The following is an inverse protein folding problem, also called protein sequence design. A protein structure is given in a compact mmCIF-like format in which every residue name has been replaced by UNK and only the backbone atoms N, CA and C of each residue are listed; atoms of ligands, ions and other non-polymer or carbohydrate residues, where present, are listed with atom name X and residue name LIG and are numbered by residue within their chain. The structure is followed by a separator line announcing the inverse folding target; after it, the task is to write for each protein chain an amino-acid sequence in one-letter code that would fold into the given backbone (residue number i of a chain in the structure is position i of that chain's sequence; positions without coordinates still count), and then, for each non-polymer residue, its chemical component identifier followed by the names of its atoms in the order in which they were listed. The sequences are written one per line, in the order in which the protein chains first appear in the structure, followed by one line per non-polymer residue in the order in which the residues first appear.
data_IF_783880279926
#
_entry.id   IF_783880279926
#
_cell.length_a   1.000
_cell.length_b   1.000
_cell.length_c   1.000
_cell.angle_alpha   90.00
_cell.angle_beta   90.00
_cell.angle_gamma   90.00
#
_symmetry.space_group_name_H-M   'P 1'
#
loop_
_entity.id
_entity.type
_entity.pdbx_description
1 polymer ?
#
# COMPACT_ATOMS: atom_id res chain seq x y z
N UNK A 1 -3.28 17.32 -10.19
CA UNK A 1 -2.46 16.23 -10.04
C UNK A 1 -1.57 15.50 -11.68
N UNK A 2 -0.51 15.75 -11.40
CA UNK A 2 0.89 14.96 -12.44
C UNK A 2 1.19 14.29 -12.24
N UNK A 3 0.97 12.54 -13.20
CA UNK A 3 1.75 11.74 -13.03
C UNK A 3 2.66 10.80 -14.32
N UNK A 4 3.82 11.43 -14.02
CA UNK A 4 4.66 11.07 -15.08
C UNK A 4 4.22 12.40 -16.13
N UNK A 5 4.53 13.94 -15.74
CA UNK A 5 4.03 14.69 -16.71
C UNK A 5 2.82 14.52 -17.43
N UNK A 6 1.68 13.68 -16.90
CA UNK A 6 0.13 13.77 -17.36
C UNK A 6 -0.82 13.94 -16.24
N UNK A 7 -1.56 14.90 -16.38
CA UNK A 7 -2.79 15.55 -15.91
C UNK A 7 -3.62 13.90 -15.53
N UNK A 8 -3.96 13.51 -14.37
CA UNK A 8 -4.57 12.65 -13.94
C UNK A 8 -6.30 12.94 -13.27
N UNK A 9 -6.17 14.95 -13.26
CA UNK A 9 -7.19 15.07 -12.74
C UNK A 9 -8.54 14.87 -13.01
N UNK A 10 -8.36 14.73 -14.43
CA UNK A 10 -10.05 14.20 -14.81
C UNK A 10 -10.15 13.16 -15.28
N UNK A 11 -9.14 11.93 -14.81
CA UNK A 11 -9.00 10.73 -15.24
C UNK A 11 -9.73 9.87 -14.34
N UNK A 12 -11.13 8.85 -14.74
CA UNK A 12 -11.69 8.45 -14.12
C UNK A 12 -10.93 7.25 -12.98
N UNK A 13 -11.43 7.56 -11.60
CA UNK A 13 -10.70 6.67 -10.63
C UNK A 13 -10.17 5.02 -10.88
N UNK A 14 -10.72 4.56 -11.59
CA UNK A 14 -10.85 3.31 -12.23
C UNK A 14 -10.20 2.87 -13.15
N UNK A 15 -9.46 4.11 -13.92
CA UNK A 15 -8.06 3.60 -15.17
C UNK A 15 -7.18 4.95 -15.00
N UNK A 16 -6.96 5.35 -13.37
CA UNK A 16 -5.99 6.06 -12.61
C UNK A 16 -5.00 4.21 -12.45
N UNK A 17 -3.50 4.42 -13.14
CA UNK A 17 -2.33 3.54 -12.58
C UNK A 17 -2.09 3.52 -11.11
N UNK A 18 -3.60 4.11 -10.36
CA UNK A 18 -2.78 4.19 -9.07
C UNK A 18 -3.88 3.56 -7.94
N UNK A 19 -3.31 2.37 -7.07
CA UNK A 19 -3.97 1.60 -5.67
C UNK A 19 -3.94 2.45 -4.40
N UNK A 20 -5.13 1.89 -3.63
CA UNK A 20 -5.47 2.15 -2.61
C UNK A 20 -5.59 1.55 -1.69
N UNK A 21 -4.72 0.96 -0.72
CA UNK A 21 -4.88 -0.01 0.69
C UNK A 21 -5.02 1.07 1.66
N UNK A 22 -6.37 1.29 1.96
CA UNK A 22 -7.34 1.73 3.19
C UNK A 22 -6.81 1.37 4.24
N UNK A 23 -6.77 2.02 5.81
CA UNK A 23 -6.47 1.16 6.94
C UNK A 23 -7.31 0.39 7.52
N UNK A 24 -9.11 0.16 7.02
CA UNK A 24 -9.15 -0.79 7.30
C UNK A 24 -9.17 -2.31 6.43
N UNK A 25 -7.98 -1.90 5.19
CA UNK A 25 -8.30 -2.67 4.31
C UNK A 25 -9.06 -3.05 3.21
N UNK A 26 -10.55 -2.84 3.69
CA UNK A 26 -11.47 -2.76 2.91
C UNK A 26 -11.38 -4.01 1.80
N UNK A 27 -11.26 -5.09 2.38
CA UNK A 27 -11.72 -6.41 1.88
C UNK A 27 -13.07 -6.84 1.57
N UNK A 28 -13.91 -7.26 0.61
CA UNK A 28 -15.19 -7.87 0.44
C UNK A 28 -15.33 -9.01 1.28
N UNK A 29 -15.90 -8.79 2.11
CA UNK A 29 -16.84 -9.92 3.19
C UNK A 29 -17.24 -11.06 2.68
N UNK A 30 -18.14 -11.28 2.00
CA UNK A 30 -19.00 -12.11 1.32
C UNK A 30 -17.94 -12.54 -0.22
N UNK A 31 -16.85 -11.93 -0.23
CA UNK A 31 -16.39 -12.52 -1.46
C UNK A 31 -14.56 -13.75 -1.05
N UNK A 32 -14.17 -14.78 -1.04
CA UNK A 32 -12.84 -15.28 -0.92
C UNK A 32 -11.92 -14.50 -1.35
N UNK A 33 -10.71 -15.18 -0.66
CA UNK A 33 -9.51 -14.30 -1.66
C UNK A 33 -9.62 -14.64 -2.84
N UNK A 34 -9.04 -15.38 -3.29
CA UNK A 34 -8.98 -15.02 -4.89
C UNK A 34 -10.17 -14.57 -5.50
N UNK A 35 -11.14 -14.56 -5.70
CA UNK A 35 -12.45 -12.89 -5.78
C UNK A 35 -12.09 -11.46 -5.51
N UNK A 36 -11.57 -11.64 -4.17
CA UNK A 36 -11.11 -10.51 -3.62
C UNK A 36 -9.99 -9.92 -4.47
N UNK A 37 -8.77 -10.44 -4.75
CA UNK A 37 -7.59 -10.13 -5.56
C UNK A 37 -8.06 -10.49 -7.00
N UNK A 38 -8.83 -11.03 -7.37
CA UNK A 38 -9.45 -11.28 -9.20
C UNK A 38 -10.48 -9.39 -9.23
N UNK A 39 -11.13 -9.36 -7.98
CA UNK A 39 -11.87 -8.27 -8.51
C UNK A 39 -11.58 -6.89 -9.67
N UNK A 40 -10.80 -6.33 -9.64
CA UNK A 40 -9.83 -5.97 -10.60
C UNK A 40 -10.17 -5.95 -11.99
N UNK A 41 -8.67 -7.44 -12.07
CA UNK A 41 -8.50 -8.09 -13.25
C UNK A 41 -10.08 -8.36 -13.84
N UNK A 42 -11.27 -8.63 -13.12
CA UNK A 42 -12.36 -9.11 -14.05
C UNK A 42 -13.24 -8.24 -14.58
N UNK A 43 -12.92 -6.83 -13.62
CA UNK A 43 -13.43 -5.49 -14.13
C UNK A 43 -12.90 -4.56 -15.87
N UNK A 44 -11.65 -5.31 -15.86
CA UNK A 44 -10.50 -5.07 -16.63
C UNK A 44 -10.95 -6.39 -17.54
N UNK A 45 -11.58 -7.29 -17.86
CA UNK A 45 -12.07 -8.17 -18.68
C UNK A 45 -11.16 -9.06 -19.20
N UNK A 46 -10.06 -9.49 -18.32
CA UNK A 46 -8.65 -10.18 -18.57
C UNK A 46 -8.86 -11.68 -18.43
N UNK A 47 -8.37 -12.40 -19.37
CA UNK A 47 -8.54 -14.07 -19.47
C UNK A 47 -8.61 -14.74 -18.18
N UNK A 48 -9.46 -15.43 -18.32
CA UNK A 48 -9.18 -16.26 -17.10
C UNK A 48 -7.83 -16.79 -16.54
N UNK A 49 -7.60 -17.30 -17.61
CA UNK A 49 -5.29 -17.78 -17.17
C UNK A 49 -4.97 -17.00 -16.66
N UNK A 50 -4.78 -15.41 -17.29
CA UNK A 50 -4.11 -14.24 -17.13
C UNK A 50 -4.45 -14.20 -15.38
N UNK A 51 -5.66 -14.12 -15.10
CA UNK A 51 -6.38 -14.01 -13.37
C UNK A 51 -5.84 -15.11 -13.16
N UNK A 52 -6.11 -16.50 -12.94
CA UNK A 52 -5.64 -17.67 -12.40
C UNK A 52 -3.83 -17.05 -12.21
N UNK A 53 -3.15 -16.96 -12.97
CA UNK A 53 -1.39 -16.99 -13.38
C UNK A 53 -1.15 -15.84 -12.25
N UNK A 54 -1.77 -13.98 -12.20
CA UNK A 54 -1.71 -13.23 -11.31
C UNK A 54 -2.03 -13.47 -9.96
N UNK A 55 -3.27 -14.23 -9.80
CA UNK A 55 -3.97 -15.00 -8.45
C UNK A 55 -2.41 -15.87 -7.75
N UNK A 56 -1.64 -16.65 -8.43
CA UNK A 56 -0.68 -17.29 -7.72
C UNK A 56 0.41 -16.43 -7.70
N UNK A 57 0.54 -15.46 -8.31
CA UNK A 57 2.11 -14.68 -8.19
C UNK A 57 1.80 -14.08 -7.03
N UNK A 58 0.40 -12.97 -6.95
CA UNK A 58 0.19 -11.67 -5.88
C UNK A 58 0.12 -12.97 -4.69
N UNK A 59 -0.52 -14.16 -4.23
CA UNK A 59 -0.76 -15.23 -3.66
C UNK A 59 1.01 -15.42 -3.07
N UNK A 60 2.17 -15.62 -4.06
CA UNK A 60 3.09 -16.15 -3.45
C UNK A 60 4.22 -15.02 -3.06
N UNK A 61 3.98 -13.92 -3.77
CA UNK A 61 4.32 -12.53 -3.12
C UNK A 61 4.31 -11.98 -1.51
N UNK A 62 3.38 -12.63 -1.12
CA UNK A 62 2.79 -11.87 -0.08
C UNK A 62 2.87 -12.99 0.91
N UNK A 63 3.36 -13.87 0.43
CA UNK A 63 3.79 -15.68 1.40
C UNK A 63 2.51 -15.86 1.91
N UNK A 64 1.13 -16.16 1.28
CA UNK A 64 0.17 -16.55 1.46
C UNK A 64 -0.60 -17.67 0.50
N UNK A 65 0.54 -18.55 -0.35
CA UNK A 65 0.04 -19.69 -1.35
C UNK A 65 -0.97 -20.47 -0.38
N UNK A 66 -1.86 -21.39 -1.34
CA UNK A 66 -3.10 -22.20 -0.71
C UNK A 66 -4.34 -21.06 0.30
N UNK A 67 -4.35 -19.90 0.41
CA UNK A 67 -5.31 -19.47 0.87
C UNK A 67 -6.49 -19.07 0.10
N UNK A 68 -6.43 -18.82 -1.03
CA UNK A 68 -7.47 -18.68 -2.32
C UNK A 68 -9.38 -19.28 -2.18
N UNK A 69 -9.02 -19.85 -0.88
CA UNK A 69 -10.85 -20.26 -0.76
C UNK A 69 -10.99 -20.15 0.66
N UNK A 70 -10.11 -19.40 1.19
CA UNK A 70 -9.89 -18.58 2.77
C UNK A 70 -11.26 -17.47 2.73
N UNK A 71 -12.18 -17.04 3.26
CA UNK A 71 -12.78 -15.92 3.99
C UNK A 71 -12.31 -14.92 4.09
N UNK A 72 -12.18 -13.57 3.94
CA UNK A 72 -11.65 -12.64 4.81
C UNK A 72 -11.32 -12.28 6.73
N UNK A 73 -12.92 -13.14 6.72
CA UNK A 73 -13.02 -13.24 8.32
C UNK A 73 -12.30 -14.13 8.85
N UNK A 74 -11.76 -15.10 8.25
CA UNK A 74 -10.67 -16.27 8.88
C UNK A 74 -9.32 -15.92 8.92
N UNK A 75 -8.91 -14.63 8.33
CA UNK A 75 -7.57 -14.09 8.63
C UNK A 75 -7.31 -13.44 9.53
N UNK A 76 -5.88 -13.31 10.46
CA UNK A 76 -5.40 -12.24 11.00
C UNK A 76 -5.20 -10.83 10.65
N UNK A 77 -5.35 -9.74 11.20
CA UNK A 77 -4.81 -8.64 10.63
C UNK A 77 -4.04 -7.84 9.44
N UNK A 78 -2.88 -8.83 10.17
CA UNK A 78 -1.78 -8.73 9.11
C UNK A 78 -1.53 -9.77 7.87
N UNK A 79 -2.45 -10.74 7.94
CA UNK A 79 -3.49 -11.45 6.78
C UNK A 79 -3.93 -10.82 5.73
N UNK A 80 -4.50 -10.35 6.38
CA UNK A 80 -5.54 -9.59 5.74
C UNK A 80 -5.15 -8.03 4.42
N UNK A 81 -4.66 -7.36 5.62
CA UNK A 81 -3.24 -6.57 4.82
C UNK A 81 -2.54 -7.03 3.70
N UNK A 82 -2.18 -8.35 3.85
CA UNK A 82 -1.33 -8.62 3.03
C UNK A 82 -2.29 -8.94 1.53
N UNK A 83 -3.40 -9.39 1.37
CA UNK A 83 -4.42 -9.85 0.82
C UNK A 83 -5.33 -8.47 -0.28
N UNK A 84 -5.03 -7.43 0.95
CA UNK A 84 -5.41 -6.14 0.54
C UNK A 84 -4.52 -5.71 -1.02
N UNK A 85 -2.90 -5.58 -0.12
CA UNK A 85 -2.27 -5.53 -1.25
C UNK A 85 -1.95 -6.38 -2.22
N UNK A 86 -2.05 -7.49 -2.48
CA UNK A 86 -2.13 -8.69 -2.71
C UNK A 86 -3.17 -8.25 -4.24
N UNK A 87 -4.38 -8.00 -3.76
CA UNK A 87 -5.23 -7.09 -4.69
C UNK A 87 -5.09 -5.72 -5.41
N UNK A 88 -4.78 -4.88 -4.73
CA UNK A 88 -3.89 -3.68 -4.99
C UNK A 88 -2.84 -4.16 -6.38
N UNK A 89 -1.62 -5.02 -5.82
CA UNK A 89 -0.40 -4.74 -6.88
C UNK A 89 -1.03 -5.83 -8.06
N UNK A 90 -2.36 -6.47 -8.17
CA UNK A 90 -2.44 -7.45 -9.34
C UNK A 90 -2.51 -6.86 -10.63
N UNK A 91 -2.90 -5.02 -10.33
CA UNK A 91 -3.82 -4.63 -11.16
C UNK A 91 -2.38 -3.63 -11.75
N UNK A 92 -1.07 -4.20 -11.03
CA UNK A 92 -0.26 -2.96 -11.81
C UNK A 92 0.06 -1.91 -11.46
N UNK A 93 -0.32 -1.36 -10.64
CA UNK A 93 -0.43 0.40 -11.07
C UNK A 93 1.28 0.61 -10.44
N UNK A 94 1.09 1.86 -11.13
CA UNK A 94 2.74 2.97 -11.41
C UNK A 94 2.59 3.76 -9.65
N UNK A 95 2.26 3.48 -8.78
CA UNK A 95 1.94 4.19 -7.71
C UNK A 95 0.69 3.61 -6.69
N UNK A 96 1.67 3.08 -5.91
CA UNK A 96 0.53 2.34 -4.52
C UNK A 96 0.53 3.31 -3.17
N UNK A 97 -1.28 3.58 -2.85
CA UNK A 97 -1.14 4.42 -1.72
C UNK A 97 -1.64 3.95 -0.61
N UNK A 98 -0.77 3.77 0.66
CA UNK A 98 -1.06 3.63 1.80
C UNK A 98 -1.59 4.22 2.78
N UNK A 99 -2.55 4.09 3.54
CA UNK A 99 -3.12 4.94 4.49
C UNK A 99 -3.74 4.27 5.55
N UNK A 100 -2.36 4.75 6.41
CA UNK A 100 -2.19 4.26 7.59
C UNK A 100 -2.21 2.69 7.50
N UNK A 101 -1.12 1.97 6.54
CA UNK A 101 -1.96 0.54 6.68
C UNK A 101 -1.16 -0.11 7.76
N UNK A 102 0.08 -0.03 9.10
CA UNK A 102 0.17 -0.61 10.22
C UNK A 102 -0.28 -0.15 11.14
N UNK A 103 -1.34 0.65 11.77
CA UNK A 103 -1.70 1.43 12.34
C UNK A 103 -2.49 0.70 13.44
N UNK A 104 -2.90 -0.64 12.45
CA UNK A 104 -4.16 -1.78 13.43
C UNK A 104 -3.68 -2.51 14.24
N UNK A 105 -2.06 -2.67 13.61
CA UNK A 105 -1.36 -4.06 14.04
C UNK A 105 -0.37 -3.66 15.50
N UNK A 106 -0.69 -5.05 16.05
CA UNK A 106 1.16 -4.84 17.54
C UNK A 106 2.21 -4.71 17.16
N UNK A 107 2.87 -4.19 17.91
CA UNK A 107 4.38 -4.19 17.52
C UNK A 107 5.32 -4.61 16.71
N UNK A 108 5.31 -6.23 17.08
CA UNK A 108 6.15 -7.37 16.69
C UNK A 108 5.34 -7.50 15.06
N UNK A 109 4.37 -7.45 14.87
CA UNK A 109 3.61 -7.68 13.73
C UNK A 109 3.80 -6.43 12.58
N UNK A 110 3.85 -5.22 13.71
CA UNK A 110 4.24 -3.86 12.30
C UNK A 110 5.66 -4.12 11.98
N UNK A 111 6.50 -4.59 12.80
CA UNK A 111 7.50 -4.60 12.21
C UNK A 111 8.26 -5.76 11.28
N UNK A 112 7.50 -6.71 11.44
CA UNK A 112 7.23 -8.11 10.73
C UNK A 112 6.62 -7.08 9.44
N UNK A 113 5.80 -6.78 9.20
CA UNK A 113 5.08 -5.60 8.08
C UNK A 113 6.08 -4.41 7.17
N UNK A 114 6.50 -3.73 7.89
CA UNK A 114 7.47 -2.99 7.73
C UNK A 114 8.65 -3.60 6.46
N UNK A 115 9.35 -4.69 6.97
CA UNK A 115 10.17 -5.61 6.06
C UNK A 115 9.27 -5.89 5.01
N UNK A 116 8.01 -6.41 5.47
CA UNK A 116 7.55 -6.80 4.12
C UNK A 116 7.60 -5.61 2.87
N UNK A 117 6.70 -4.80 3.32
CA UNK A 117 6.34 -3.78 2.89
C UNK A 117 7.53 -3.11 1.89
N UNK A 118 8.89 -3.20 2.47
CA UNK A 118 9.87 -2.91 1.90
C UNK A 118 10.44 -3.34 0.97
N UNK A 119 10.02 -5.00 1.33
CA UNK A 119 10.90 -5.67 0.62
C UNK A 119 10.14 -5.79 -0.78
N UNK A 120 8.39 -5.68 -0.85
CA UNK A 120 7.80 -5.51 -1.73
C UNK A 120 7.74 -4.56 -2.91
N UNK A 121 8.03 -3.60 -2.51
CA UNK A 121 8.06 -1.87 -2.87
C UNK A 121 9.54 -2.36 -4.01
N UNK A 122 10.40 -2.82 -3.59
CA UNK A 122 11.79 -3.35 -4.24
C UNK A 122 11.36 -4.40 -4.95
N UNK A 123 10.76 -5.11 -4.88
CA UNK A 123 10.68 -5.91 -5.89
C UNK A 123 10.06 -5.76 -6.93
N UNK A 124 9.06 -4.82 -6.78
CA UNK A 124 8.23 -4.43 -7.79
C UNK A 124 7.99 -3.12 -8.95
N UNK A 125 9.16 -2.54 -8.28
CA UNK A 125 9.80 -1.16 -8.40
C UNK A 125 8.60 -0.58 -8.78
N UNK A 126 7.73 0.18 -8.28
CA UNK A 126 6.72 0.98 -7.85
C UNK A 126 6.97 1.76 -6.63
N UNK A 127 6.51 3.02 -7.05
CA UNK A 127 6.55 4.33 -6.26
C UNK A 127 5.25 3.82 -5.11
N UNK A 128 5.72 4.18 -3.79
CA UNK A 128 4.65 3.48 -2.62
C UNK A 128 4.40 5.02 -2.25
N UNK A 129 3.54 5.36 -1.38
CA UNK A 129 3.30 6.89 -1.04
C UNK A 129 2.70 6.30 0.25
N UNK A 130 3.10 6.52 1.08
CA UNK A 130 2.61 6.00 2.44
C UNK A 130 2.11 7.31 3.26
N UNK A 131 1.12 7.09 4.64
CA UNK A 131 0.45 8.15 4.93
C UNK A 131 0.27 7.20 6.26
N UNK A 132 1.10 8.04 7.47
CA UNK A 132 1.67 7.30 8.92
C UNK A 132 1.33 9.24 9.91
N UNK A 133 0.87 7.99 11.20
CA UNK A 133 1.49 9.56 12.04
C UNK A 133 2.52 9.13 13.34
N UNK A 134 3.05 8.05 12.84
CA UNK A 134 4.03 7.00 13.55
C UNK A 134 5.64 8.22 13.19
N UNK A 135 6.17 8.57 13.70
CA UNK A 135 7.80 9.02 13.26
C UNK A 135 8.18 8.25 12.79
N UNK A 136 8.69 7.11 13.69
CA UNK A 136 9.56 5.69 13.57
C UNK A 136 9.25 5.01 12.11
N UNK A 137 7.91 5.23 11.96
CA UNK A 137 7.33 4.24 10.79
C UNK A 137 8.19 5.23 9.53
N UNK A 138 7.39 6.94 9.31
CA UNK A 138 8.43 7.48 8.67
C UNK A 138 9.76 7.95 7.97
N UNK A 139 10.68 8.05 9.05
CA UNK A 139 11.82 8.05 8.91
C UNK A 139 12.31 6.67 8.31
N UNK A 140 11.90 5.47 9.01
CA UNK A 140 12.69 4.24 8.40
C UNK A 140 12.11 3.36 7.45
N UNK A 141 11.02 4.05 6.98
CA UNK A 141 10.26 3.18 5.50
C UNK A 141 10.81 3.91 4.64
N UNK A 142 10.80 5.67 4.16
CA UNK A 142 10.65 6.41 3.53
C UNK A 142 12.04 6.77 2.79
N UNK A 143 12.32 6.62 1.61
CA UNK A 143 13.19 7.64 1.09
C UNK A 143 13.12 9.20 0.67
N UNK A 144 11.96 9.51 0.80
CA UNK A 144 11.36 11.36 0.93
C UNK A 144 10.41 11.35 2.04
N UNK A 145 10.51 12.17 2.66
CA UNK A 145 9.85 12.23 3.91
C UNK A 145 8.50 13.71 3.57
N UNK A 146 7.39 13.69 3.85
CA UNK A 146 6.67 15.49 3.64
C UNK A 146 5.86 15.71 5.15
N UNK A 147 6.46 16.58 5.32
CA UNK A 147 5.91 16.74 6.84
C UNK A 147 4.35 17.84 6.91
N UNK A 148 3.20 17.14 7.27
CA UNK A 148 2.29 17.96 6.77
C UNK A 148 1.26 18.66 8.64
N UNK A 149 1.12 19.53 8.24
CA UNK A 149 0.26 20.68 9.37
C UNK A 149 -0.66 21.23 8.93
N UNK A 150 -2.07 20.88 9.49
CA UNK A 150 -3.21 21.69 9.06
C UNK A 150 -3.07 22.13 7.62
N UNK A 151 -3.21 20.80 7.45
CA UNK A 151 -3.53 20.86 5.54
C UNK A 151 -2.14 21.41 4.72
N UNK A 152 -0.93 21.98 5.60
CA UNK A 152 0.26 22.45 4.50
C UNK A 152 1.01 21.67 4.59
N UNK A 153 2.89 21.78 3.74
CA UNK A 153 3.59 21.23 4.02
C UNK A 153 4.24 22.29 5.01
N UNK A 154 5.00 21.07 5.85
CA UNK A 154 6.06 22.34 6.66
C UNK A 154 7.48 22.23 6.10
N UNK A 155 7.78 20.81 5.78
CA UNK A 155 8.93 20.33 5.03
C UNK A 155 8.83 18.91 4.12
N UNK A 156 9.19 19.21 3.46
CA UNK A 156 10.08 17.91 2.28
C UNK A 156 11.56 17.96 2.40
N UNK A 157 11.99 16.46 2.71
CA UNK A 157 13.66 16.29 2.90
C UNK A 157 13.63 14.66 2.65
N UNK A 158 14.76 13.76 2.92
CA UNK A 158 15.60 12.90 3.47
C UNK A 158 14.94 12.61 4.69
N UNK A 159 14.48 11.49 5.44
CA UNK A 159 14.96 11.36 6.48
C UNK A 159 15.66 11.98 7.06
N UNK A 160 17.13 11.96 6.72
CA UNK A 160 17.98 12.56 7.45
C UNK A 160 17.99 14.34 7.99
N UNK A 161 17.97 14.89 6.46
CA UNK A 161 17.09 16.17 6.52
C UNK A 161 16.39 16.43 7.77
N UNK A 162 14.84 15.73 7.65
CA UNK A 162 13.81 15.82 8.42
C UNK A 162 14.32 16.06 9.91
N UNK A 163 14.80 15.25 10.17
CA UNK A 163 15.38 14.95 11.90
C UNK A 163 16.82 15.44 12.50
N UNK A 164 18.16 15.67 11.18
CA UNK A 164 18.95 16.78 11.50
C UNK A 164 18.91 18.16 11.38
N UNK A 165 18.18 18.82 10.53
CA UNK A 165 17.97 20.09 9.93
C UNK A 165 16.46 20.47 10.12
N UNK A 166 15.45 20.55 11.34
CA UNK A 166 14.17 20.39 11.08
C UNK A 166 13.93 21.57 10.63
N UNK A 167 12.85 22.44 9.73
CA UNK A 167 12.88 24.07 9.41
C UNK A 167 12.29 24.31 10.17
N UNK A 168 11.59 24.36 11.55
CA UNK A 168 10.54 24.81 12.33
C UNK A 168 10.35 23.95 13.46
N UNK A 169 9.68 24.60 15.04
CA UNK A 169 9.52 23.94 15.96
C UNK A 169 8.91 22.47 15.67
N UNK A 170 7.59 22.64 14.84
CA UNK A 170 6.70 21.82 14.31
C UNK A 170 7.21 20.30 13.92
N UNK A 171 8.20 20.76 12.87
CA UNK A 171 9.55 19.49 12.44
C UNK A 171 10.49 19.09 13.54
N UNK A 172 10.37 19.90 14.21
CA UNK A 172 11.64 19.49 15.42
C UNK A 172 10.92 18.63 16.44
N UNK A 173 9.69 18.82 16.64
CA UNK A 173 8.61 17.85 17.74
C UNK A 173 9.06 16.56 17.00
N UNK A 174 8.50 16.29 15.47
CA UNK A 174 8.17 15.04 14.81
C UNK A 174 9.29 14.19 14.78
#
# INVERSE_FOLDING_TARGET
VLLNGTDIARVPANKRPINTVFQKYALFSHMNIEENIAFGLKIKKKSKDYIRDKIKYALKLVNLDGYEKRMPDSLSGGQQQRIAIARAIVNEPKVLLLDEPLGALDLKLRKEMQLELKRLQREMNITFIYVTHDQEEALTMSDTVVVMNGGKVQQIGTPEDIYNEPKNAFVADF
#
